data_IF_749393639792
#
_entry.id   IF_749393639792
#
_cell.length_a   1.000
_cell.length_b   1.000
_cell.length_c   1.000
_cell.angle_alpha   90.00
_cell.angle_beta   90.00
_cell.angle_gamma   90.00
#
_symmetry.space_group_name_H-M   'P 1'
#
loop_
_entity.id
_entity.type
_entity.pdbx_description
1 polymer ?
#
# COMPACT_ATOMS: atom_id res chain seq x y z
N UNK A 1 -13.86 -3.23 37.50
CA UNK A 1 -12.96 -1.96 38.05
C UNK A 1 -11.65 -2.10 36.76
N UNK A 2 -11.77 -2.90 35.85
CA UNK A 2 -11.06 -2.70 34.66
C UNK A 2 -11.29 -1.92 33.09
N UNK A 3 -12.25 -1.30 32.93
CA UNK A 3 -13.16 -0.58 31.82
C UNK A 3 -12.48 1.14 31.22
N UNK A 4 -11.34 1.64 32.45
CA UNK A 4 -10.86 3.03 32.02
C UNK A 4 -9.90 2.88 31.50
N UNK A 5 -9.02 1.79 31.24
CA UNK A 5 -7.46 1.69 31.16
C UNK A 5 -7.72 1.34 29.03
N UNK A 6 -8.38 1.21 28.86
CA UNK A 6 -8.37 1.05 27.25
C UNK A 6 -9.69 2.34 26.48
N UNK A 7 -9.54 3.34 27.17
CA UNK A 7 -9.84 4.82 26.46
C UNK A 7 -9.32 5.46 25.40
N UNK A 8 -7.80 4.80 25.97
CA UNK A 8 -6.42 5.80 25.02
C UNK A 8 -5.85 4.92 24.37
N UNK A 9 -5.97 3.67 23.51
CA UNK A 9 -4.94 3.18 23.10
C UNK A 9 -5.43 3.14 21.85
N UNK A 10 -4.50 3.79 20.91
CA UNK A 10 -4.28 3.69 19.35
C UNK A 10 -3.87 2.50 18.93
N UNK A 11 -4.64 1.87 18.22
CA UNK A 11 -3.88 0.80 17.20
C UNK A 11 -3.14 1.17 15.67
N UNK A 12 -1.58 0.59 15.82
CA UNK A 12 -1.25 1.02 14.36
C UNK A 12 -1.00 -0.21 14.03
N UNK A 13 -1.18 0.11 12.29
CA UNK A 13 -0.87 -1.05 11.22
C UNK A 13 0.46 -0.89 10.49
N UNK A 14 1.54 -0.98 10.32
CA UNK A 14 2.60 -0.68 9.75
C UNK A 14 2.93 -1.46 8.43
N UNK A 15 3.25 -0.03 7.85
CA UNK A 15 3.20 -0.85 5.89
C UNK A 15 4.53 -1.87 6.00
N UNK A 16 5.00 -2.73 5.26
CA UNK A 16 6.02 -3.61 5.31
C UNK A 16 7.44 -3.10 5.05
N UNK A 17 7.79 -1.88 4.66
CA UNK A 17 8.82 -0.69 3.81
C UNK A 17 9.08 -0.18 5.37
N UNK A 18 8.12 0.13 6.52
CA UNK A 18 8.16 0.74 7.93
C UNK A 18 8.84 -0.95 8.49
N UNK A 19 8.19 -1.50 8.62
CA UNK A 19 8.94 -3.53 9.37
C UNK A 19 9.99 -3.45 8.77
N UNK A 20 10.66 -3.79 7.78
CA UNK A 20 12.25 -3.55 7.46
C UNK A 20 12.95 -2.38 7.54
N UNK A 21 12.34 -1.22 7.81
CA UNK A 21 13.35 -0.30 8.21
C UNK A 21 14.01 -0.30 9.44
N UNK A 22 13.38 -1.39 10.62
CA UNK A 22 13.95 -1.39 12.05
C UNK A 22 13.70 -2.93 12.50
N UNK A 23 14.92 -3.09 13.43
CA UNK A 23 14.68 -4.40 13.92
C UNK A 23 13.23 -4.52 14.94
N UNK A 24 12.10 -5.68 14.61
CA UNK A 24 11.30 -5.16 14.83
C UNK A 24 10.48 -5.16 16.11
N UNK A 25 11.95 -5.49 17.69
CA UNK A 25 11.77 -5.65 18.95
C UNK A 25 11.83 -4.01 18.91
N UNK A 26 12.91 -3.15 18.41
CA UNK A 26 12.89 -2.41 18.72
C UNK A 26 11.74 -0.81 18.36
N UNK A 27 11.25 -1.66 17.09
CA UNK A 27 10.20 -0.01 16.43
C UNK A 27 8.63 -0.76 17.25
N UNK A 28 8.78 -2.20 18.04
CA UNK A 28 7.59 -2.34 18.98
C UNK A 28 7.54 -2.00 19.85
N UNK A 29 8.44 -1.60 20.92
CA UNK A 29 9.42 -1.43 21.48
C UNK A 29 8.84 0.23 22.10
N UNK A 30 9.51 0.92 20.87
CA UNK A 30 9.24 2.28 20.86
C UNK A 30 7.82 2.32 20.35
N UNK A 31 6.84 2.05 20.09
CA UNK A 31 5.47 2.20 19.62
C UNK A 31 4.74 2.32 20.98
N UNK A 32 4.82 0.56 21.65
CA UNK A 32 4.29 0.53 22.85
C UNK A 32 4.72 1.48 23.94
N UNK A 33 5.87 2.28 24.10
CA UNK A 33 6.29 3.22 24.76
C UNK A 33 5.22 4.53 24.76
N UNK A 34 5.04 4.48 23.67
CA UNK A 34 3.83 5.45 23.44
C UNK A 34 2.44 5.46 22.97
N UNK A 35 2.22 4.14 23.62
CA UNK A 35 0.80 3.90 23.50
C UNK A 35 -0.16 3.86 22.40
N UNK A 36 0.62 3.41 21.46
CA UNK A 36 0.73 2.38 20.61
C UNK A 36 0.98 1.24 20.15
N UNK A 37 -0.37 0.53 19.81
CA UNK A 37 -0.19 -1.09 19.91
C UNK A 37 -0.83 -1.52 18.43
N UNK A 38 0.46 -1.93 18.22
CA UNK A 38 0.65 -2.63 16.92
C UNK A 38 -0.06 -4.07 16.65
N UNK A 39 -1.00 -3.68 15.55
CA UNK A 39 -1.72 -4.58 14.67
C UNK A 39 -1.28 -5.40 13.40
N UNK A 40 -1.89 -6.47 13.15
CA UNK A 40 -1.52 -7.13 11.99
C UNK A 40 -2.70 -7.37 11.28
N UNK A 41 -3.21 -7.98 10.05
CA UNK A 41 -4.18 -8.28 9.57
C UNK A 41 -4.66 -10.12 9.97
N UNK A 42 -5.52 -10.73 9.71
CA UNK A 42 -5.54 -11.83 9.95
C UNK A 42 -5.70 -12.56 8.52
N UNK A 43 -5.82 -12.11 7.48
CA UNK A 43 -6.11 -12.91 5.96
C UNK A 43 -4.64 -12.19 5.20
N UNK A 44 -4.62 -12.94 4.36
CA UNK A 44 -3.31 -12.52 3.81
C UNK A 44 -3.68 -11.75 2.27
N UNK A 45 -4.07 -10.74 2.79
CA UNK A 45 -4.42 -9.62 1.82
C UNK A 45 -3.45 -9.72 0.46
N UNK A 46 -2.11 -10.30 0.15
CA UNK A 46 -1.62 -10.43 -0.58
C UNK A 46 -1.53 -11.16 -1.71
N UNK A 47 -2.63 -12.33 -1.16
CA UNK A 47 -2.80 -13.59 -2.30
C UNK A 47 -3.82 -13.51 -2.59
N UNK A 48 -4.84 -12.67 -2.09
CA UNK A 48 -6.27 -12.50 -2.15
C UNK A 48 -6.23 -11.47 -3.16
N UNK A 49 -5.72 -10.64 -3.40
CA UNK A 49 -5.77 -9.61 -4.34
C UNK A 49 -4.99 -10.23 -5.75
N UNK A 50 -3.46 -10.97 -5.54
CA UNK A 50 -3.27 -11.52 -6.56
C UNK A 50 -4.12 -12.18 -7.24
N UNK A 51 -5.17 -13.12 -6.44
CA UNK A 51 -6.18 -13.84 -7.31
C UNK A 51 -7.29 -13.26 -7.89
N UNK A 52 -7.73 -11.55 -7.34
CA UNK A 52 -8.54 -11.15 -8.31
C UNK A 52 -7.71 -10.40 -9.65
N UNK A 53 -6.88 -10.02 -9.60
CA UNK A 53 -5.82 -9.77 -10.78
C UNK A 53 -5.97 -11.20 -11.96
N UNK A 54 -5.36 -12.36 -11.30
CA UNK A 54 -5.97 -12.83 -11.97
C UNK A 54 -6.81 -13.38 -12.82
N UNK A 55 -7.99 -13.57 -12.02
CA UNK A 55 -9.46 -13.78 -12.44
C UNK A 55 -9.66 -12.70 -13.30
N UNK A 56 -9.15 -11.46 -13.29
CA UNK A 56 -9.61 -9.98 -14.08
C UNK A 56 -8.61 -10.41 -15.58
N UNK A 57 -7.59 -10.91 -15.59
CA UNK A 57 -6.80 -10.81 -16.69
C UNK A 57 -7.29 -12.40 -17.59
N UNK A 58 -7.77 -13.45 -16.93
CA UNK A 58 -8.26 -14.45 -17.52
C UNK A 58 -9.76 -13.83 -18.29
N UNK A 59 -10.76 -12.90 -17.68
CA UNK A 59 -11.60 -12.38 -17.58
C UNK A 59 -11.70 -11.24 -18.97
N UNK A 60 -10.53 -10.85 -18.87
CA UNK A 60 -10.24 -9.66 -20.15
C UNK A 60 -9.47 -9.89 -21.07
N UNK A 61 -10.11 -9.51 -22.63
CA UNK A 61 -9.83 -9.37 -23.90
C UNK A 61 -8.43 -8.83 -24.09
N UNK A 62 -8.13 -7.60 -22.50
CA UNK A 62 -6.81 -6.26 -22.98
C UNK A 62 -6.34 -6.48 -21.94
N UNK A 63 -5.04 -6.12 -22.16
CA UNK A 63 -4.55 -6.04 -21.12
C UNK A 63 -4.46 -5.14 -19.60
N UNK A 64 -4.16 -5.90 -18.31
CA UNK A 64 -4.92 -5.62 -16.91
C UNK A 64 -3.52 -4.50 -16.55
N UNK A 65 -3.82 -3.41 -16.36
CA UNK A 65 -2.76 -2.50 -15.30
C UNK A 65 -2.93 -2.64 -14.02
N UNK A 66 -2.06 -2.72 -13.33
CA UNK A 66 -1.68 -2.40 -11.57
C UNK A 66 -2.30 -1.40 -11.28
N UNK A 67 -3.34 -2.08 -10.48
CA UNK A 67 -3.64 -0.49 -9.88
C UNK A 67 -3.66 -0.44 -7.99
N UNK A 68 -2.58 -1.04 -7.94
CA UNK A 68 -1.92 -0.84 -6.63
C UNK A 68 -1.22 0.31 -6.56
N UNK A 69 -0.55 1.24 -6.76
CA UNK A 69 -0.41 2.47 -6.99
C UNK A 69 -1.39 3.37 -7.75
N UNK A 70 -1.81 4.36 -6.44
CA UNK A 70 -2.29 5.22 -7.07
C UNK A 70 -1.70 6.21 -8.34
N UNK A 71 -0.71 6.70 -8.29
CA UNK A 71 -0.03 7.95 -9.10
C UNK A 71 0.12 6.91 -10.22
N UNK A 72 0.90 5.47 -10.31
CA UNK A 72 0.52 4.85 -11.86
C UNK A 72 -1.10 5.11 -12.56
N UNK A 73 -1.72 4.30 -11.80
CA UNK A 73 -2.98 4.22 -12.23
C UNK A 73 -3.49 5.45 -12.96
N UNK A 74 -3.61 6.84 -12.07
CA UNK A 74 -3.54 8.09 -12.51
C UNK A 74 -3.33 8.22 -13.73
N UNK A 75 -1.79 8.13 -13.65
CA UNK A 75 -1.10 8.03 -15.23
C UNK A 75 -1.38 7.72 -16.29
N UNK A 76 -2.07 6.21 -16.12
CA UNK A 76 -2.93 5.76 -16.95
C UNK A 76 -4.18 6.18 -17.53
N UNK A 77 -4.98 6.90 -16.48
CA UNK A 77 -5.83 7.56 -16.75
C UNK A 77 -6.03 8.70 -17.69
N UNK A 78 -5.07 9.85 -17.31
CA UNK A 78 -4.35 10.74 -17.93
C UNK A 78 -4.15 10.86 -19.50
N UNK A 79 -3.48 9.50 -19.29
CA UNK A 79 -2.68 8.97 -20.90
C UNK A 79 -4.11 8.41 -22.10
N UNK A 80 -4.85 8.57 -21.33
CA UNK A 80 -6.85 8.01 -22.08
C UNK A 80 -6.20 6.52 -22.77
N UNK A 81 -5.50 5.77 -21.80
CA UNK A 81 -4.84 4.60 -22.44
C UNK A 81 -6.27 3.32 -22.31
N UNK A 82 -7.38 4.09 -23.01
CA UNK A 82 -8.41 2.99 -22.36
C UNK A 82 -8.41 2.01 -24.13
N UNK A 83 -8.41 2.00 -25.16
CA UNK A 83 -8.00 1.34 -26.27
C UNK A 83 -7.59 0.23 -26.05
N UNK A 84 -6.46 -0.31 -25.01
CA UNK A 84 -5.82 -1.63 -24.78
C UNK A 84 -5.29 -2.24 -23.29
N UNK A 85 -5.72 -1.02 -22.62
CA UNK A 85 -5.41 -1.27 -20.99
C UNK A 85 -6.81 -0.93 -20.27
N UNK A 86 -6.85 -2.18 -19.46
CA UNK A 86 -8.12 -1.90 -18.79
C UNK A 86 -7.35 -1.80 -17.30
N UNK A 87 -8.29 -1.00 -16.52
CA UNK A 87 -8.17 -0.47 -14.85
C UNK A 87 -8.67 -1.52 -14.18
N UNK A 88 -8.68 -2.40 -13.60
CA UNK A 88 -9.62 -3.63 -12.99
C UNK A 88 -10.18 -2.52 -11.76
N UNK A 89 -11.33 -2.91 -10.77
CA UNK A 89 -11.85 -2.57 -9.89
C UNK A 89 -11.49 -3.18 -8.64
N UNK A 90 -9.86 -3.03 -9.05
CA UNK A 90 -9.52 -4.10 -7.52
C UNK A 90 -8.79 -2.61 -6.49
N UNK A 91 -8.97 -2.85 -4.99
CA UNK A 91 -8.58 -1.91 -4.31
C UNK A 91 -6.82 -2.29 -4.10
N UNK A 92 -6.06 -1.18 -4.00
CA UNK A 92 -4.76 -1.60 -2.89
C UNK A 92 -4.89 -2.27 -2.01
N UNK A 93 -4.01 -3.02 -1.55
CA UNK A 93 -3.67 -4.40 -0.64
C UNK A 93 -4.19 -3.29 0.62
N UNK A 94 -3.14 -2.53 0.70
CA UNK A 94 -3.27 -1.70 2.21
C UNK A 94 -4.92 -1.09 2.09
N UNK A 95 -5.77 -0.91 1.42
CA UNK A 95 -7.17 -0.71 1.77
C UNK A 95 -8.03 -1.72 2.37
N UNK A 96 -7.65 -3.06 1.61
CA UNK A 96 -8.24 -4.73 2.40
C UNK A 96 -7.95 -4.73 3.76
N UNK A 97 -6.41 -4.16 3.89
CA UNK A 97 -6.40 -4.74 5.40
C UNK A 97 -6.61 -3.60 6.26
N UNK A 98 -6.58 -2.04 5.54
CA UNK A 98 -7.55 -1.46 6.36
C UNK A 98 -8.82 -1.31 6.97
N UNK A 99 -9.62 -1.69 5.94
CA UNK A 99 -10.98 -2.65 6.14
C UNK A 99 -11.46 -3.65 6.95
N UNK A 100 -10.18 -4.51 7.08
CA UNK A 100 -10.34 -5.84 7.96
C UNK A 100 -10.39 -4.91 9.18
N UNK A 101 -9.02 -4.11 9.47
CA UNK A 101 -8.94 -3.91 10.97
C UNK A 101 -9.19 -3.01 11.11
N UNK A 102 -10.46 -1.92 10.28
CA UNK A 102 -11.32 -1.08 10.93
C UNK A 102 -12.98 -2.04 11.53
N UNK A 103 -12.80 -2.87 11.50
CA UNK A 103 -14.50 -3.49 11.37
C UNK A 103 -14.31 -4.67 12.77
N UNK A 104 -12.69 -4.66 13.04
CA UNK A 104 -12.16 -5.82 14.12
C UNK A 104 -13.20 -5.64 15.84
N UNK A 105 -13.80 -6.83 15.92
CA UNK A 105 -14.41 -6.17 17.11
C UNK A 105 -13.66 -6.11 18.57
N UNK A 106 -12.73 -6.51 18.51
CA UNK A 106 -11.40 -6.29 19.33
C UNK A 106 -10.94 -4.84 19.38
N UNK A 107 -11.34 -4.60 18.75
CA UNK A 107 -10.63 -3.24 18.29
C UNK A 107 -11.75 -1.77 18.15
N UNK A 108 -12.96 -2.18 18.42
CA UNK A 108 -14.02 -1.18 18.65
C UNK A 108 -13.76 -0.39 19.55
N UNK A 109 -14.18 0.98 18.74
CA UNK A 109 -14.09 2.44 19.77
C UNK A 109 -12.43 2.82 20.21
N UNK A 110 -11.40 1.96 19.75
CA UNK A 110 -10.04 2.56 19.13
C UNK A 110 -9.88 3.05 18.19
N UNK A 111 -8.97 4.51 18.09
CA UNK A 111 -8.53 4.74 17.39
C UNK A 111 -7.51 3.77 16.20
N UNK A 112 -7.43 3.83 15.45
CA UNK A 112 -6.67 2.98 13.94
C UNK A 112 -5.87 4.00 13.00
N UNK A 113 -4.43 3.80 13.62
CA UNK A 113 -3.51 4.72 12.59
C UNK A 113 -3.21 3.34 11.20
N UNK A 114 -3.59 3.87 9.70
CA UNK A 114 -2.47 3.38 8.76
C UNK A 114 -1.76 4.14 8.31
N UNK A 115 -0.60 2.97 8.73
CA UNK A 115 1.00 3.89 7.71
C UNK A 115 1.09 3.46 6.28
N UNK A 116 1.55 4.18 5.66
CA UNK A 116 1.50 4.54 4.22
C UNK A 116 2.72 4.69 3.66
N UNK A 117 3.51 4.02 2.71
CA UNK A 117 4.46 4.66 2.22
C UNK A 117 4.96 5.60 1.63
N UNK A 118 3.52 6.39 1.54
CA UNK A 118 3.29 7.76 0.35
C UNK A 118 2.19 8.14 0.67
N UNK A 119 2.10 9.86 0.69
CA UNK A 119 0.92 10.40 0.43
C UNK A 119 0.01 10.12 0.00
N UNK A 120 -0.59 10.15 -1.27
CA UNK A 120 -1.43 9.44 -2.06
C UNK A 120 -2.10 8.48 -1.54
N UNK A 121 -1.56 7.38 -1.21
CA UNK A 121 -2.27 6.10 -0.19
C UNK A 121 -3.20 6.21 1.01
N UNK A 122 -2.39 7.71 1.52
CA UNK A 122 -2.51 8.54 2.71
C UNK A 122 -3.66 8.72 2.36
N UNK A 123 -4.13 10.11 1.25
CA UNK A 123 -5.05 10.88 0.57
C UNK A 123 -6.25 10.17 0.56
N UNK A 124 -6.09 8.64 -0.62
CA UNK A 124 -6.64 8.00 -0.89
C UNK A 124 -7.81 7.04 0.13
N UNK A 125 -6.81 6.79 1.03
CA UNK A 125 -7.17 5.81 1.84
C UNK A 125 -7.98 6.58 3.03
N UNK A 126 -8.21 7.70 3.24
CA UNK A 126 -8.55 8.55 3.76
C UNK A 126 -9.90 8.66 3.71
N UNK A 127 -10.18 9.06 2.24
CA UNK A 127 -11.69 9.42 1.30
C UNK A 127 -12.24 8.07 1.84
N UNK A 128 -11.94 6.96 1.89
CA UNK A 128 -12.89 5.60 2.24
C UNK A 128 -14.06 5.94 3.41
N UNK A 129 -13.29 7.04 4.19
CA UNK A 129 -14.53 7.17 5.60
C UNK A 129 -14.39 6.08 6.16
N UNK A 130 -13.29 5.33 6.50
CA UNK A 130 -13.78 4.19 7.46
C UNK A 130 -13.26 4.43 8.93
N UNK A 131 -14.14 3.87 9.29
CA UNK A 131 -14.96 4.27 11.26
C UNK A 131 -13.14 3.82 12.06
N UNK A 132 -13.49 5.03 12.95
CA UNK A 132 -12.44 5.58 13.65
C UNK A 132 -10.67 5.12 13.23
N UNK A 133 -10.77 5.23 12.01
CA UNK A 133 -9.26 5.10 11.34
C UNK A 133 -9.16 5.68 10.61
N UNK A 134 -7.51 6.43 10.46
CA UNK A 134 -7.01 7.46 9.73
C UNK A 134 -5.63 6.25 9.26
N UNK A 135 -5.39 7.03 7.78
CA UNK A 135 -4.07 6.97 6.95
C UNK A 135 -2.88 7.96 7.05
N UNK A 136 -2.15 7.76 7.47
CA UNK A 136 -0.85 8.76 7.61
C UNK A 136 0.41 7.81 6.92
N UNK A 137 1.43 9.03 6.29
CA UNK A 137 2.73 8.31 6.03
C UNK A 137 3.60 8.20 7.44
N UNK A 138 4.60 7.21 7.50
CA UNK A 138 5.78 7.16 8.40
C UNK A 138 6.14 8.35 8.86
N UNK A 139 6.46 8.96 8.34
CA UNK A 139 7.15 10.45 7.73
C UNK A 139 5.91 11.28 8.85
N UNK A 140 4.80 11.08 8.64
CA UNK A 140 3.38 11.76 9.51
C UNK A 140 3.64 11.68 10.45
N UNK A 141 3.01 10.42 11.05
CA UNK A 141 3.14 10.13 11.82
C UNK A 141 4.69 9.93 13.47
N UNK A 142 5.94 10.44 12.69
CA UNK A 142 6.88 10.90 13.60
C UNK A 142 6.77 11.82 13.93
N UNK A 143 6.68 12.99 12.73
CA UNK A 143 6.34 14.30 12.82
C UNK A 143 5.21 14.72 14.08
N UNK A 144 4.24 13.94 14.09
CA UNK A 144 3.03 14.42 14.95
C UNK A 144 3.05 14.12 16.19
N UNK A 145 4.15 12.60 16.33
CA UNK A 145 4.13 12.46 17.81
C UNK A 145 5.52 13.46 18.56
N UNK A 146 6.56 14.21 17.38
CA UNK A 146 7.31 15.16 18.09
C UNK A 146 8.59 14.27 17.79
N UNK A 147 8.27 12.73 17.33
CA UNK A 147 9.86 11.99 17.49
C UNK A 147 11.01 12.25 16.29
N UNK A 148 12.05 11.92 16.48
CA UNK A 148 12.96 11.15 15.68
C UNK A 148 13.48 10.07 15.92
N UNK A 149 13.07 8.82 15.13
CA UNK A 149 13.52 7.44 14.80
C UNK A 149 14.02 7.07 13.14
N UNK A 150 15.13 7.08 12.95
CA UNK A 150 15.95 7.31 12.18
C UNK A 150 15.70 5.86 11.86
N UNK A 151 15.43 5.24 10.86
CA UNK A 151 15.77 3.64 10.41
C UNK A 151 16.56 3.62 9.42
N UNK A 152 16.96 2.14 9.38
CA UNK A 152 17.81 2.10 8.01
C UNK A 152 17.38 2.06 6.87
N UNK A 153 18.41 2.84 5.64
CA UNK A 153 17.87 2.51 4.36
C UNK A 153 18.27 1.39 3.50
N UNK A 154 16.86 1.00 2.78
CA UNK A 154 16.74 -0.27 2.56
C UNK A 154 17.43 -0.37 1.23
N UNK A 155 17.97 -1.51 0.89
CA UNK A 155 18.22 -1.05 -0.19
C UNK A 155 17.45 -2.45 -1.61
N UNK A 156 16.40 -2.91 -1.12
CA UNK A 156 15.83 -3.39 -2.06
C UNK A 156 14.35 -3.23 -0.93
N UNK A 157 13.43 -3.34 -2.00
CA UNK A 157 11.77 -2.94 -1.57
C UNK A 157 10.82 -4.01 -0.85
N UNK A 158 10.29 -4.27 -0.04
CA UNK A 158 9.70 -5.25 0.37
C UNK A 158 8.42 -4.99 -0.35
N UNK A 159 8.05 -4.63 -1.24
CA UNK A 159 6.89 -4.31 -2.31
C UNK A 159 7.73 -3.65 -3.38
N UNK A 160 8.41 -5.07 -4.06
CA UNK A 160 9.35 -4.98 -4.78
C UNK A 160 8.10 -5.10 -6.22
N UNK A 161 9.01 -4.50 -7.48
CA UNK A 161 8.19 -5.16 -8.53
C UNK A 161 8.36 -6.51 -8.85
N UNK A 162 7.39 -7.51 -9.19
CA UNK A 162 6.96 -8.65 -9.31
C UNK A 162 6.18 -9.32 -8.53
N UNK A 163 4.94 -8.94 -8.49
CA UNK A 163 3.96 -9.38 -7.74
C UNK A 163 3.13 -10.12 -8.62
N UNK A 164 3.48 -10.31 -9.77
CA UNK A 164 2.82 -11.27 -10.47
C UNK A 164 3.85 -12.00 -11.33
N UNK A 165 5.06 -12.32 -11.06
CA UNK A 165 6.05 -13.10 -11.60
C UNK A 165 5.63 -14.76 -11.91
N UNK A 166 3.87 -15.46 -11.61
CA UNK A 166 3.67 -16.61 -11.80
C UNK A 166 2.46 -16.37 -12.68
N UNK A 167 2.45 -14.79 -13.24
CA UNK A 167 1.65 -14.53 -14.64
C UNK A 167 2.26 -14.99 -15.99
N UNK A 168 1.45 -14.86 -16.81
CA UNK A 168 1.90 -15.21 -18.15
C UNK A 168 2.23 -13.58 -18.77
N UNK A 169 2.77 -13.32 -19.40
CA UNK A 169 3.04 -12.27 -19.96
C UNK A 169 2.98 -10.96 -19.31
N UNK A 170 3.61 -10.46 -18.48
CA UNK A 170 3.81 -9.79 -17.68
C UNK A 170 4.97 -8.74 -17.76
N UNK A 171 4.54 -7.11 -18.05
CA UNK A 171 5.68 -5.97 -17.90
C UNK A 171 5.91 -5.67 -16.51
N UNK A 172 6.81 -5.39 -15.79
CA UNK A 172 6.71 -4.82 -14.90
C UNK A 172 8.13 -3.49 -14.58
N UNK A 173 6.80 -2.08 -14.63
CA UNK A 173 8.23 -0.88 -15.05
C UNK A 173 7.82 -0.28 -13.38
N UNK A 174 9.21 0.23 -13.15
CA UNK A 174 9.04 1.35 -12.07
C UNK A 174 9.56 2.53 -12.45
N UNK A 175 9.51 3.85 -11.79
CA UNK A 175 10.00 4.74 -12.43
C UNK A 175 8.65 5.50 -12.69
N UNK A 176 8.50 6.74 -12.65
CA UNK A 176 7.42 7.71 -13.14
C UNK A 176 7.72 8.26 -15.11
N UNK A 177 9.15 8.49 -14.75
CA UNK A 177 9.24 8.32 -16.60
C UNK A 177 9.13 7.49 -17.18
N UNK A 178 9.82 6.32 -16.65
CA UNK A 178 9.79 5.00 -17.29
C UNK A 178 8.63 4.19 -17.48
N UNK A 179 7.66 4.62 -16.87
CA UNK A 179 5.80 4.21 -16.92
C UNK A 179 5.66 5.27 -17.98
N UNK A 180 5.82 6.74 -17.82
CA UNK A 180 4.91 7.40 -18.72
C UNK A 180 5.80 7.17 -20.53
N UNK A 181 6.49 6.82 -20.62
CA UNK A 181 7.55 6.48 -21.72
C UNK A 181 6.79 4.90 -22.21
N UNK A 182 6.42 4.25 -21.61
CA UNK A 182 6.22 2.44 -21.87
C UNK A 182 4.55 2.93 -22.43
N UNK A 183 3.87 3.71 -21.67
CA UNK A 183 2.50 3.72 -22.07
C UNK A 183 2.46 4.74 -23.11
N UNK A 184 3.27 5.69 -23.50
CA UNK A 184 3.22 6.57 -24.92
C UNK A 184 3.31 5.79 -25.88
N UNK A 185 4.53 4.83 -25.75
CA UNK A 185 4.77 3.84 -26.80
C UNK A 185 3.52 2.33 -26.82
N UNK A 186 3.22 2.94 -26.08
CA UNK A 186 1.97 1.28 -25.89
C UNK A 186 2.64 0.17 -25.85
N UNK A 187 3.26 -0.09 -25.06
CA UNK A 187 4.45 -1.44 -25.14
C UNK A 187 3.41 -2.67 -24.15
N UNK A 188 2.26 -1.90 -24.12
CA UNK A 188 1.34 -2.98 -23.54
C UNK A 188 0.59 -3.91 -24.58
N UNK A 189 1.20 -3.85 -25.49
CA UNK A 189 0.27 -4.39 -26.18
C UNK A 189 0.39 -6.24 -26.67
N UNK A 190 -0.66 -6.59 -26.50
CA UNK A 190 -0.11 -8.47 -26.49
C UNK A 190 0.37 -8.93 -24.77
N UNK A 191 0.45 -7.59 -24.02
CA UNK A 191 0.61 -8.33 -22.45
C UNK A 191 -0.91 -8.85 -22.27
N UNK A 192 -0.50 -9.24 -20.74
CA UNK A 192 -1.95 -9.65 -20.37
C UNK A 192 -2.34 -9.13 -18.83
N UNK A 193 -0.98 -8.14 -18.54
CA UNK A 193 -0.51 -7.91 -17.14
C UNK A 193 0.59 -6.78 -17.40
N UNK A 194 0.30 -5.47 -16.35
CA UNK A 194 1.51 -4.43 -16.90
C UNK A 194 1.45 -4.07 -15.06
N UNK A 195 2.53 -4.81 -15.07
CA UNK A 195 2.95 -3.70 -13.12
C UNK A 195 3.68 -2.90 -12.94
N UNK A 196 3.03 -1.81 -12.48
CA UNK A 196 3.55 -0.73 -12.20
C UNK A 196 3.66 0.20 -10.61
N UNK A 197 4.91 0.22 -10.74
CA UNK A 197 5.82 1.41 -9.52
C UNK A 197 5.88 3.03 -9.83
N UNK A 198 5.03 3.17 -9.33
CA UNK A 198 5.77 5.29 -9.26
C UNK A 198 7.39 5.06 -8.65
N UNK A 199 7.32 4.85 -7.84
CA UNK A 199 8.67 4.88 -7.09
C UNK A 199 9.80 3.87 -7.75
N UNK A 200 10.77 4.41 -8.40
CA UNK A 200 11.60 3.49 -8.60
C UNK A 200 12.11 2.56 -7.91
N UNK A 201 12.51 1.37 -8.51
CA UNK A 201 12.65 0.11 -7.62
C UNK A 201 11.77 -0.88 -6.58
N UNK A 202 10.55 0.07 -6.38
CA UNK A 202 9.37 0.19 -5.45
C UNK A 202 9.20 0.92 -4.71
N UNK A 203 8.42 0.77 -3.35
CA UNK A 203 7.45 1.78 -2.42
C UNK A 203 9.12 2.00 -1.37
N UNK A 204 9.80 1.45 -1.42
CA UNK A 204 10.51 2.07 -0.27
C UNK A 204 11.23 3.27 -0.36
N UNK A 205 11.26 3.97 -1.89
CA UNK A 205 11.81 5.00 -2.39
C UNK A 205 10.02 5.92 -2.29
N UNK A 206 9.29 5.72 -1.62
CA UNK A 206 8.42 6.13 -1.08
C UNK A 206 8.56 7.35 -0.28
N UNK A 207 7.68 8.73 -1.14
CA UNK A 207 7.44 10.12 0.09
C UNK A 207 7.27 10.24 1.00
N UNK A 208 6.77 8.98 1.41
CA UNK A 208 6.11 8.98 2.96
C UNK A 208 6.66 7.71 4.23
N UNK A 209 8.37 7.96 3.70
CA UNK A 209 9.46 6.75 4.05
C UNK A 209 10.44 7.30 4.01
N UNK A 210 10.95 7.88 3.04
CA UNK A 210 12.19 8.43 2.91
C UNK A 210 12.43 10.06 3.21
#
# INVERSE_FOLDING_TARGET
TNSKENDNLTCIFLNPVVEQMYARKELYSFLERRGFRPVSCSKNWGDIVLEKYRKAAEESHRAIADVRCPRAAHMVRRLNCKDGLSLPNIEPILFHCAREISVRPELKGMQKLITTPCEILADEGNSLGLLETEFLTWNEFLRRIGESFPGQKLEKSPIPPGFFAGMEKVDSITGAGEIEEYLKKENWRGRKMVEMLWCGGGCHNGDGVI
#
